data_IF_783023314100
#
_entry.id   IF_783023314100
#
_cell.length_a   1.000
_cell.length_b   1.000
_cell.length_c   1.000
_cell.angle_alpha   90.00
_cell.angle_beta   90.00
_cell.angle_gamma   90.00
#
_symmetry.space_group_name_H-M   'P 1'
#
loop_
_entity.id
_entity.type
_entity.pdbx_description
1 polymer ?
#
# COMPACT_ATOMS: atom_id res chain seq x y z
N UNK A 1 30.91 12.08 -15.07
CA UNK A 1 29.98 11.62 -15.98
C UNK A 1 29.31 10.03 -14.75
N UNK A 2 28.26 10.64 -14.18
CA UNK A 2 27.97 10.16 -12.73
C UNK A 2 27.69 8.28 -13.14
N UNK A 3 28.06 7.66 -12.11
CA UNK A 3 27.51 6.28 -11.93
C UNK A 3 26.00 6.14 -11.92
N UNK A 4 25.18 5.68 -13.25
CA UNK A 4 24.06 5.14 -12.84
C UNK A 4 23.97 4.67 -11.84
N UNK A 5 23.15 5.01 -10.30
CA UNK A 5 22.92 3.92 -8.63
C UNK A 5 21.98 3.24 -9.93
N UNK A 6 22.24 2.00 -9.74
CA UNK A 6 21.59 1.35 -10.59
C UNK A 6 20.13 1.02 -9.74
N UNK A 7 18.63 1.06 -10.34
CA UNK A 7 17.55 1.08 -9.40
C UNK A 7 16.78 0.04 -10.07
N UNK A 8 16.30 -0.39 -8.40
CA UNK A 8 15.91 -1.89 -9.06
C UNK A 8 14.49 -1.54 -9.48
N UNK A 9 14.45 -2.33 -11.24
CA UNK A 9 13.38 -2.62 -11.62
C UNK A 9 12.55 -3.68 -11.18
N UNK A 10 11.14 -3.93 -11.33
CA UNK A 10 10.19 -4.79 -10.67
C UNK A 10 10.28 -5.56 -11.63
N UNK A 11 10.46 -6.05 -12.97
CA UNK A 11 9.76 -6.26 -14.28
C UNK A 11 11.83 -6.82 -14.24
N UNK A 12 12.57 -6.66 -14.27
CA UNK A 12 13.91 -6.99 -14.70
C UNK A 12 15.11 -6.86 -13.61
N UNK A 13 14.33 -6.47 -12.24
CA UNK A 13 15.69 -6.58 -11.57
C UNK A 13 16.73 -5.40 -12.02
N UNK A 14 18.09 -5.69 -11.32
CA UNK A 14 19.25 -5.19 -11.50
C UNK A 14 19.70 -5.51 -13.89
N UNK A 15 19.30 -6.01 -13.96
CA UNK A 15 19.70 -6.65 -15.57
C UNK A 15 18.81 -6.18 -16.08
N UNK A 16 18.38 -7.54 -17.27
CA UNK A 16 17.67 -7.38 -18.74
C UNK A 16 17.19 -8.28 -18.51
N UNK A 17 16.97 -9.23 -17.73
CA UNK A 17 16.24 -10.77 -17.56
C UNK A 17 15.11 -10.14 -16.63
N UNK A 18 13.55 -11.00 -17.27
CA UNK A 18 12.41 -10.79 -17.08
C UNK A 18 12.60 -11.86 -15.51
N UNK A 19 11.96 -11.11 -14.58
CA UNK A 19 12.01 -11.97 -13.11
C UNK A 19 10.52 -12.78 -13.45
N UNK A 20 11.11 -13.56 -12.53
CA UNK A 20 10.07 -15.03 -12.31
C UNK A 20 8.68 -14.65 -12.04
N UNK A 21 8.24 -13.72 -11.12
CA UNK A 21 6.38 -12.85 -11.03
C UNK A 21 6.35 -12.26 -12.28
N UNK A 22 7.02 -11.98 -13.38
CA UNK A 22 6.66 -11.02 -14.03
C UNK A 22 6.30 -11.43 -15.15
N UNK A 23 7.31 -13.21 -15.34
CA UNK A 23 7.31 -13.76 -16.34
C UNK A 23 5.96 -13.82 -17.75
N UNK A 24 4.82 -14.47 -17.06
CA UNK A 24 3.29 -14.72 -17.78
C UNK A 24 2.82 -13.38 -18.11
N UNK A 25 3.15 -12.23 -17.08
CA UNK A 25 3.04 -10.33 -17.74
C UNK A 25 3.60 -10.55 -18.75
N UNK A 26 5.31 -10.33 -18.88
CA UNK A 26 6.04 -10.16 -20.09
C UNK A 26 5.65 -11.05 -21.51
N UNK A 27 5.17 -12.15 -20.92
CA UNK A 27 4.64 -12.89 -22.22
C UNK A 27 3.90 -12.31 -23.04
N UNK A 28 2.33 -12.09 -22.33
CA UNK A 28 1.33 -11.66 -22.27
C UNK A 28 1.37 -10.01 -23.09
N UNK A 29 2.20 -9.40 -22.88
CA UNK A 29 2.41 -8.33 -22.89
C UNK A 29 3.04 -7.89 -24.18
N UNK A 30 4.26 -8.90 -24.49
CA UNK A 30 4.96 -9.12 -26.10
C UNK A 30 4.20 -9.32 -27.23
N UNK A 31 2.90 -9.83 -26.61
CA UNK A 31 2.20 -10.63 -27.60
C UNK A 31 0.81 -9.53 -27.91
N UNK A 32 0.64 -8.61 -27.41
CA UNK A 32 -0.03 -7.33 -27.25
C UNK A 32 0.62 -6.39 -28.14
N UNK A 33 -0.05 -5.50 -29.38
CA UNK A 33 0.03 -5.16 -30.15
C UNK A 33 -0.03 -3.77 -29.42
N UNK A 34 0.77 -2.44 -29.84
CA UNK A 34 0.95 -0.86 -29.49
C UNK A 34 -0.83 -0.52 -29.27
N UNK A 35 -1.74 -0.42 -30.81
CA UNK A 35 -2.57 -0.40 -30.49
C UNK A 35 -3.59 -0.74 -29.62
N UNK A 36 -3.44 -2.05 -29.43
CA UNK A 36 -4.65 -2.44 -28.51
C UNK A 36 -4.39 -2.34 -27.37
N UNK A 37 -2.93 -1.76 -26.72
CA UNK A 37 -2.82 -1.74 -25.28
C UNK A 37 -3.63 -0.03 -25.01
N UNK A 38 -3.39 0.72 -25.96
CA UNK A 38 -3.64 2.06 -25.90
C UNK A 38 -5.54 2.36 -25.96
N UNK A 39 -5.73 1.67 -26.79
CA UNK A 39 -7.29 1.36 -27.07
C UNK A 39 -7.64 0.96 -25.59
N UNK A 40 -7.12 -0.04 -25.08
CA UNK A 40 -7.52 -0.51 -23.80
C UNK A 40 -7.64 0.59 -22.85
N UNK A 41 -6.54 1.06 -22.87
CA UNK A 41 -6.25 2.34 -22.01
C UNK A 41 -7.06 3.82 -21.87
N UNK A 42 -7.47 3.69 -23.21
CA UNK A 42 -8.61 4.30 -23.42
C UNK A 42 -9.72 4.38 -22.99
N UNK A 43 -10.28 3.06 -23.18
CA UNK A 43 -11.16 2.49 -22.34
C UNK A 43 -11.38 2.34 -20.80
N UNK A 44 -9.88 1.86 -20.59
CA UNK A 44 -9.89 2.11 -18.66
C UNK A 44 -10.45 3.70 -18.35
N UNK A 45 -9.60 4.35 -18.64
CA UNK A 45 -9.75 6.13 -18.44
C UNK A 45 -11.43 6.10 -18.54
N UNK A 46 -12.14 5.89 -19.49
CA UNK A 46 -13.43 5.87 -19.73
C UNK A 46 -14.31 5.50 -18.63
N UNK A 47 -13.90 4.31 -18.61
CA UNK A 47 -14.18 3.35 -16.96
C UNK A 47 -14.24 3.93 -15.95
N UNK A 48 -13.29 3.93 -15.24
CA UNK A 48 -12.85 5.58 -14.12
C UNK A 48 -13.77 6.30 -14.09
N UNK A 49 -13.67 7.30 -14.80
CA UNK A 49 -14.39 8.48 -15.17
C UNK A 49 -15.95 8.34 -15.40
N UNK A 50 -16.90 7.45 -15.50
CA UNK A 50 -17.66 7.12 -15.14
C UNK A 50 -18.20 6.38 -13.78
N UNK A 51 -17.36 5.68 -13.06
CA UNK A 51 -17.15 5.02 -11.89
C UNK A 51 -17.61 6.29 -10.81
N UNK A 52 -17.18 7.70 -11.32
CA UNK A 52 -16.40 8.39 -10.42
C UNK A 52 -15.44 8.26 -8.81
N UNK A 53 -14.81 7.58 -9.78
CA UNK A 53 -13.34 7.27 -8.41
C UNK A 53 -12.51 8.76 -8.99
N UNK A 54 -12.68 10.07 -7.95
CA UNK A 54 -12.12 10.80 -8.14
C UNK A 54 -11.57 11.28 -6.35
N UNK A 55 -9.89 11.99 -6.31
CA UNK A 55 -9.29 12.22 -5.32
C UNK A 55 -9.88 13.81 -5.21
N UNK A 56 -10.15 14.06 -3.80
CA UNK A 56 -10.50 15.12 -3.28
C UNK A 56 -8.55 15.92 -2.97
N UNK A 57 -7.99 16.57 -3.63
CA UNK A 57 -6.63 17.25 -3.00
C UNK A 57 -6.65 18.29 -1.88
N UNK A 58 -6.45 17.02 -1.09
CA UNK A 58 -6.43 17.86 0.60
C UNK A 58 -5.27 19.06 0.45
N UNK A 59 -6.48 20.64 0.15
CA UNK A 59 -5.22 21.97 0.23
C UNK A 59 -5.65 22.65 -0.35
N UNK A 60 -6.74 22.66 -1.03
CA UNK A 60 -7.36 23.48 -1.73
C UNK A 60 -9.02 23.50 -2.08
N UNK A 61 -9.49 24.78 -1.44
CA UNK A 61 -11.10 25.01 -1.51
C UNK A 61 -11.44 24.80 -3.10
N UNK A 62 -11.08 25.09 -3.58
CA UNK A 62 -11.17 24.85 -5.12
C UNK A 62 -10.80 23.49 -6.22
N UNK A 63 -10.06 22.25 -5.32
CA UNK A 63 -9.35 21.32 -5.73
C UNK A 63 -10.83 20.87 -6.98
N UNK A 64 -10.58 20.73 -8.22
CA UNK A 64 -10.92 20.43 -9.12
C UNK A 64 -11.28 18.60 -9.16
N UNK A 65 -12.15 17.87 -9.22
CA UNK A 65 -11.96 16.47 -8.98
C UNK A 65 -10.78 16.32 -10.34
N UNK A 66 -9.84 15.67 -9.84
CA UNK A 66 -8.73 15.15 -10.74
C UNK A 66 -9.03 13.28 -10.44
N UNK A 67 -9.11 12.99 -11.44
CA UNK A 67 -8.72 11.43 -11.77
C UNK A 67 -7.61 10.97 -11.66
N UNK A 68 -7.31 9.65 -10.55
CA UNK A 68 -6.23 9.61 -10.62
C UNK A 68 -5.65 8.96 -11.82
N UNK A 69 -4.37 9.00 -12.41
CA UNK A 69 -3.97 8.29 -13.28
C UNK A 69 -3.55 7.32 -13.62
N UNK A 70 -4.24 6.37 -14.33
CA UNK A 70 -4.19 4.86 -14.11
C UNK A 70 -2.97 4.34 -15.06
N UNK A 71 -1.87 3.32 -14.49
CA UNK A 71 -1.51 2.80 -15.49
C UNK A 71 -2.02 0.81 -16.07
N UNK A 72 -2.15 0.80 -16.64
CA UNK A 72 -1.83 -0.90 -17.16
C UNK A 72 -0.81 -2.06 -16.70
N UNK A 73 0.58 -1.39 -16.20
CA UNK A 73 1.03 -2.42 -15.90
C UNK A 73 1.26 -2.31 -14.52
N UNK A 74 1.05 -3.83 -13.77
CA UNK A 74 0.84 -3.64 -12.59
C UNK A 74 2.00 -4.37 -12.01
N UNK A 75 1.75 -3.59 -10.66
CA UNK A 75 3.01 -4.01 -9.73
C UNK A 75 2.80 -5.35 -9.23
N UNK A 76 3.34 -5.82 -9.70
CA UNK A 76 3.49 -7.86 -9.45
C UNK A 76 4.49 -7.97 -8.52
N UNK A 77 3.68 -8.76 -7.13
CA UNK A 77 4.53 -9.00 -6.27
C UNK A 77 4.62 -10.41 -5.94
N UNK A 78 5.82 -11.40 -5.63
CA UNK A 78 5.59 -12.38 -6.01
C UNK A 78 4.90 -12.98 -4.57
N UNK A 79 4.80 -14.51 -4.23
CA UNK A 79 3.67 -15.35 -2.56
C UNK A 79 4.97 -14.99 -1.66
N UNK A 80 6.40 -15.08 -2.08
CA UNK A 80 7.41 -15.60 -0.91
C UNK A 80 8.02 -13.95 -0.41
N UNK A 81 7.53 -12.98 -1.11
CA UNK A 81 8.24 -11.82 -1.21
C UNK A 81 6.34 -10.70 -0.65
N UNK A 82 5.81 -11.38 -0.21
CA UNK A 82 4.23 -10.85 -0.18
C UNK A 82 4.61 -11.89 1.23
N UNK A 83 4.69 -12.82 1.42
CA UNK A 83 4.43 -13.37 2.98
C UNK A 83 5.74 -12.40 3.60
N UNK A 84 6.79 -11.90 3.12
CA UNK A 84 7.91 -11.74 3.78
C UNK A 84 7.37 -10.06 4.65
N UNK A 85 6.81 -9.56 3.59
CA UNK A 85 5.85 -8.09 3.71
C UNK A 85 4.77 -8.50 4.62
N UNK A 86 4.17 -9.01 4.42
CA UNK A 86 2.90 -9.92 5.57
C UNK A 86 3.37 -9.45 6.83
N UNK A 87 4.72 -10.86 7.01
CA UNK A 87 5.19 -11.04 8.36
C UNK A 87 5.75 -9.78 9.31
N UNK A 88 6.55 -8.53 8.16
CA UNK A 88 6.88 -7.78 9.00
C UNK A 88 5.94 -6.39 9.14
N UNK A 89 4.91 -6.38 8.53
CA UNK A 89 3.77 -5.13 9.02
C UNK A 89 2.75 -5.72 10.02
N UNK A 90 2.67 -7.20 10.00
CA UNK A 90 1.85 -7.66 11.06
C UNK A 90 2.97 -7.48 12.50
N UNK A 91 4.18 -7.65 12.34
CA UNK A 91 4.36 -7.67 13.41
C UNK A 91 5.25 -5.72 13.99
N UNK A 92 4.81 -5.02 13.23
CA UNK A 92 4.92 -3.66 13.12
C UNK A 92 3.64 -3.24 13.82
N UNK A 93 2.51 -3.42 13.47
CA UNK A 93 1.39 -3.21 13.34
C UNK A 93 1.19 -3.69 14.97
N UNK A 94 1.30 -4.62 15.48
CA UNK A 94 1.52 -5.32 16.53
C UNK A 94 2.14 -4.93 17.65
N UNK A 95 3.40 -4.26 17.50
CA UNK A 95 4.23 -3.00 18.22
C UNK A 95 3.77 -1.56 18.00
N UNK A 96 2.92 -1.52 17.50
CA UNK A 96 2.45 0.28 17.37
C UNK A 96 1.28 -0.11 18.34
N UNK A 97 0.34 -1.01 18.40
CA UNK A 97 -0.91 -1.02 18.84
C UNK A 97 -0.30 -0.96 20.43
N UNK A 98 1.19 -1.98 21.22
CA UNK A 98 1.52 -2.48 22.29
C UNK A 98 2.26 -0.90 22.84
N UNK A 99 3.02 0.02 22.08
CA UNK A 99 3.21 1.13 21.99
C UNK A 99 2.40 2.17 22.81
N UNK A 100 1.42 2.30 21.79
CA UNK A 100 0.08 3.26 22.07
C UNK A 100 -0.25 2.83 23.46
N UNK A 101 -1.06 1.40 23.55
CA UNK A 101 -1.05 1.09 25.16
C UNK A 101 -0.10 1.18 26.21
N UNK A 102 1.00 1.11 26.05
CA UNK A 102 2.03 1.26 26.71
C UNK A 102 2.07 2.88 27.50
N UNK A 103 2.09 3.48 26.34
CA UNK A 103 1.88 5.13 27.00
C UNK A 103 0.58 5.65 27.19
N UNK A 104 -0.78 5.36 27.16
CA UNK A 104 -1.02 5.07 27.88
C UNK A 104 -1.46 4.87 29.19
N UNK A 105 -0.55 3.94 29.63
CA UNK A 105 -1.17 3.07 30.78
C UNK A 105 0.56 3.46 31.87
N UNK A 106 1.05 1.95 31.64
CA UNK A 106 2.74 2.35 32.69
C UNK A 106 3.82 3.01 32.08
N UNK A 107 4.25 3.12 30.96
CA UNK A 107 5.10 4.25 30.04
C UNK A 107 6.46 3.45 30.38
N UNK A 108 6.14 1.75 30.61
CA UNK A 108 7.33 1.31 30.83
C UNK A 108 8.78 1.33 29.48
N UNK A 109 8.38 1.77 28.45
CA UNK A 109 9.64 2.07 27.16
C UNK A 109 10.07 3.22 27.72
N UNK A 110 9.56 4.08 28.79
CA UNK A 110 10.10 5.21 29.04
C UNK A 110 10.40 5.14 30.64
N UNK A 111 10.19 4.12 31.40
CA UNK A 111 10.84 4.17 32.66
C UNK A 111 11.95 2.87 32.18
N UNK A 112 12.13 2.40 31.08
CA UNK A 112 13.13 1.50 30.99
C UNK A 112 14.14 2.38 30.17
N UNK A 113 14.38 3.56 30.30
CA UNK A 113 14.96 4.60 29.40
C UNK A 113 15.25 4.44 28.25
N UNK A 114 14.46 3.57 27.15
CA UNK A 114 14.52 3.61 25.83
C UNK A 114 13.78 4.34 24.85
N UNK A 115 12.76 5.09 25.68
CA UNK A 115 12.23 6.39 25.00
C UNK A 115 12.22 7.58 25.61
N UNK A 116 12.76 9.01 25.39
CA UNK A 116 12.68 10.13 25.99
C UNK A 116 11.48 10.45 26.35
N UNK A 117 11.23 10.55 27.60
CA UNK A 117 9.62 11.23 27.96
C UNK A 117 9.24 12.82 27.18
N UNK A 118 9.88 13.74 26.51
CA UNK A 118 9.87 15.10 26.35
C UNK A 118 9.32 14.29 24.75
N UNK A 119 9.12 13.40 24.03
CA UNK A 119 8.80 13.40 23.06
C UNK A 119 7.53 12.74 22.81
N UNK A 120 7.30 12.31 23.92
CA UNK A 120 5.43 12.00 23.78
C UNK A 120 5.37 12.64 24.63
N UNK A 121 5.67 14.05 25.82
CA UNK A 121 4.45 15.03 26.57
C UNK A 121 4.61 16.00 25.40
N UNK A 122 5.49 16.51 25.35
CA UNK A 122 5.37 17.33 24.26
C UNK A 122 5.46 17.69 22.58
N UNK A 123 4.43 16.48 22.69
CA UNK A 123 3.67 15.54 21.22
C UNK A 123 2.21 16.23 21.31
N UNK A 124 1.76 17.33 20.42
CA UNK A 124 0.88 17.78 20.03
C UNK A 124 -0.15 16.70 19.88
N UNK A 125 0.28 15.53 18.96
CA UNK A 125 -0.99 14.13 19.04
C UNK A 125 -0.87 13.81 20.08
N UNK A 126 -0.32 13.64 21.07
CA UNK A 126 -0.59 12.93 22.38
C UNK A 126 -1.66 13.27 23.40
N UNK A 127 -2.88 12.42 23.44
CA UNK A 127 -4.35 13.00 24.53
C UNK A 127 -4.16 12.65 25.46
N UNK A 128 -3.90 13.47 26.95
CA UNK A 128 -4.07 13.04 27.97
C UNK A 128 -5.27 12.59 28.69
N UNK A 129 -6.86 12.99 27.68
CA UNK A 129 -7.98 11.87 28.16
C UNK A 129 -8.01 10.87 28.54
N UNK A 130 -6.86 9.91 27.00
CA UNK A 130 -6.98 8.55 27.11
C UNK A 130 -5.70 7.70 28.15
N UNK A 131 -5.41 8.59 28.95
CA UNK A 131 -4.78 7.80 29.63
C UNK A 131 -5.59 7.15 30.76
N UNK A 132 -5.02 5.73 30.67
CA UNK A 132 -5.65 4.57 31.63
C UNK A 132 -7.21 4.02 30.85
N UNK A 133 -7.07 4.64 29.09
CA UNK A 133 -8.30 3.96 28.73
C UNK A 133 -8.01 3.01 28.33
N UNK A 134 -8.49 1.89 28.81
CA UNK A 134 -8.64 0.42 27.98
C UNK A 134 -9.76 0.52 26.83
N UNK A 135 -8.96 0.11 25.42
CA UNK A 135 -10.12 0.30 23.87
C UNK A 135 -10.48 -1.30 24.73
N UNK A 136 -11.92 -1.39 23.87
CA UNK A 136 -12.55 -3.32 23.32
C UNK A 136 -11.29 -3.58 22.75
N UNK A 137 -10.93 -4.63 23.34
CA UNK A 137 -9.85 -5.85 23.06
C UNK A 137 -8.44 -5.37 22.63
N UNK A 138 -8.04 -4.15 23.92
CA UNK A 138 -6.63 -3.74 23.60
C UNK A 138 -6.46 -3.11 22.71
N UNK A 139 -6.81 -3.10 22.09
CA UNK A 139 -6.88 -2.64 19.88
C UNK A 139 -6.81 -0.76 19.95
N UNK A 140 -5.97 -0.13 20.11
CA UNK A 140 -5.75 1.19 19.70
C UNK A 140 -6.00 2.13 18.32
N UNK A 141 -5.22 1.11 17.23
CA UNK A 141 -5.91 1.47 15.80
C UNK A 141 -5.81 0.14 14.79
N UNK A 142 -7.29 0.10 14.50
CA UNK A 142 -7.94 -1.34 13.93
C UNK A 142 -7.44 -1.11 12.95
N UNK A 143 -7.16 -0.10 11.82
CA UNK A 143 -6.36 -0.14 10.76
C UNK A 143 -5.57 0.51 10.41
N UNK A 144 -4.00 0.42 9.84
CA UNK A 144 -3.34 0.72 9.28
C UNK A 144 -2.40 1.18 8.30
N UNK A 145 -2.33 1.96 7.40
CA UNK A 145 -1.52 1.73 6.31
C UNK A 145 -0.03 2.09 6.72
N UNK A 146 0.86 1.47 6.03
CA UNK A 146 2.37 1.06 6.17
C UNK A 146 2.77 1.19 5.00
N UNK A 147 3.19 2.89 4.38
CA UNK A 147 3.96 3.06 3.14
C UNK A 147 5.82 2.78 3.22
N UNK A 148 5.72 2.08 2.18
CA UNK A 148 6.72 0.73 1.39
C UNK A 148 7.61 1.09 0.48
N UNK A 149 8.94 1.19 0.62
CA UNK A 149 9.50 1.17 -0.85
C UNK A 149 10.49 -0.10 -0.91
N UNK A 150 10.70 0.05 -2.11
CA UNK A 150 11.70 -1.54 -2.25
C UNK A 150 12.69 -0.70 -2.75
N UNK A 151 13.84 -1.07 -2.79
CA UNK A 151 15.74 -0.71 -3.40
C UNK A 151 16.38 -2.19 -3.76
N UNK A 152 15.50 -3.18 -3.72
CA UNK A 152 16.27 -4.32 -4.28
C UNK A 152 15.38 -5.54 -4.21
N UNK A 153 15.81 -6.84 -4.46
CA UNK A 153 15.27 -8.00 -4.84
C UNK A 153 14.16 -8.54 -3.36
N UNK A 154 14.87 -8.14 -1.78
CA UNK A 154 13.92 -8.41 -0.74
C UNK A 154 14.02 -7.41 0.09
N UNK A 155 14.50 -5.98 -0.75
CA UNK A 155 14.73 -4.69 0.41
C UNK A 155 13.87 -4.47 0.51
N UNK A 156 13.16 -3.99 1.44
CA UNK A 156 11.82 -2.98 1.82
C UNK A 156 11.98 -2.33 3.26
N UNK A 157 11.64 -1.48 2.67
CA UNK A 157 11.68 0.03 3.96
C UNK A 157 10.61 0.74 4.15
N UNK A 158 10.11 0.87 5.43
CA UNK A 158 9.01 1.50 5.95
C UNK A 158 9.16 2.93 5.91
N UNK A 159 8.38 4.08 5.06
CA UNK A 159 8.50 5.17 5.44
C UNK A 159 7.60 6.29 6.15
N UNK A 160 6.58 5.03 6.11
CA UNK A 160 5.48 6.55 6.82
C UNK A 160 4.52 5.09 7.69
N UNK A 161 4.27 5.37 8.73
CA UNK A 161 2.66 4.49 9.49
C UNK A 161 1.37 5.53 9.55
N UNK A 162 0.63 5.18 8.76
CA UNK A 162 -0.94 5.88 8.71
C UNK A 162 -1.65 5.23 10.06
N UNK A 163 -1.48 5.62 10.96
CA UNK A 163 -2.21 4.95 12.14
C UNK A 163 -3.31 6.06 12.68
N UNK A 164 -3.51 6.98 12.25
CA UNK A 164 -4.87 7.67 12.57
C UNK A 164 -6.35 7.53 11.31
N UNK A 165 -6.45 7.72 10.67
CA UNK A 165 -7.64 7.41 9.73
C UNK A 165 -6.95 7.23 8.54
N UNK A 166 -6.36 6.06 8.19
CA UNK A 166 -5.68 5.85 7.07
C UNK A 166 -6.89 5.29 5.93
N UNK A 167 -6.05 5.88 4.89
CA UNK A 167 -7.45 6.01 3.54
C UNK A 167 -6.71 5.35 2.18
N UNK A 168 -7.59 5.18 0.96
CA UNK A 168 -6.68 4.59 -0.46
C UNK A 168 -7.46 3.07 -0.54
N UNK A 169 -8.41 2.27 0.44
CA UNK A 169 -8.67 1.17 0.21
C UNK A 169 -9.67 0.94 -1.06
N UNK A 170 -10.33 2.16 -1.26
CA UNK A 170 -11.35 1.99 -2.42
C UNK A 170 -10.71 1.99 -3.70
N UNK A 171 -9.38 3.06 -3.63
CA UNK A 171 -8.80 2.75 -5.17
C UNK A 171 -8.25 1.50 -5.21
N UNK A 172 -7.67 0.52 -3.98
CA UNK A 172 -7.25 -0.56 -4.28
C UNK A 172 -8.02 -1.54 -4.98
N UNK A 173 -9.37 -1.51 -4.29
CA UNK A 173 -10.64 -2.26 -5.08
C UNK A 173 -11.04 -1.87 -6.28
N UNK A 174 -11.05 -0.61 -6.95
CA UNK A 174 -11.27 -0.55 -8.06
C UNK A 174 -10.37 -0.62 -8.87
N UNK A 175 -9.14 -0.25 -8.88
CA UNK A 175 -7.65 -0.46 -9.67
C UNK A 175 -8.28 -2.23 -10.46
N UNK A 176 -8.42 -3.33 -8.93
CA UNK A 176 -8.64 -4.35 -8.99
C UNK A 176 -9.67 -4.78 -10.46
N UNK A 177 -10.71 -4.54 -10.19
CA UNK A 177 -12.20 -4.44 -10.44
C UNK A 177 -11.64 -4.13 -12.19
N UNK A 178 -10.95 -2.92 -12.31
CA UNK A 178 -11.04 -2.41 -14.02
C UNK A 178 -9.75 -3.06 -14.62
N UNK A 179 -9.03 -4.26 -13.77
CA UNK A 179 -8.19 -4.42 -14.45
C UNK A 179 -8.61 -5.67 -14.62
N UNK A 180 -9.50 -6.12 -13.38
CA UNK A 180 -10.02 -7.73 -14.19
C UNK A 180 -11.02 -7.75 -15.44
N UNK A 181 -12.42 -6.46 -15.28
CA UNK A 181 -12.90 -6.28 -16.51
C UNK A 181 -12.31 -6.22 -17.81
N UNK A 182 -11.29 -5.44 -17.76
CA UNK A 182 -10.50 -4.74 -19.29
C UNK A 182 -9.18 -5.94 -19.76
N UNK A 183 -8.96 -7.03 -18.79
CA UNK A 183 -8.10 -7.71 -19.31
C UNK A 183 -8.44 -9.71 -18.56
N UNK A 184 -9.48 -9.59 -18.73
CA UNK A 184 -9.89 -10.98 -17.87
C UNK A 184 -8.88 -12.27 -18.67
N UNK A 185 -8.68 -12.04 -19.92
CA UNK A 185 -7.41 -13.23 -20.26
C UNK A 185 -6.32 -12.77 -19.76
N UNK A 186 -5.48 -12.21 -19.20
CA UNK A 186 -4.70 -11.52 -18.49
C UNK A 186 -4.40 -12.37 -17.15
N UNK A 187 -5.91 -12.13 -16.56
CA UNK A 187 -6.12 -12.63 -15.08
C UNK A 187 -6.13 -14.27 -15.02
N UNK A 188 -6.75 -14.81 -16.15
CA UNK A 188 -6.93 -16.18 -16.57
C UNK A 188 -5.49 -17.08 -16.40
N UNK A 189 -4.78 -16.79 -17.23
CA UNK A 189 -2.75 -16.94 -17.02
C UNK A 189 -2.35 -16.69 -15.79
N UNK A 190 -1.96 -15.31 -14.89
CA UNK A 190 -1.98 -15.04 -13.53
C UNK A 190 -2.63 -15.37 -12.60
N UNK A 191 -2.32 -16.24 -11.47
CA UNK A 191 -2.90 -16.23 -10.18
C UNK A 191 -2.32 -15.22 -9.65
N UNK A 192 -3.61 -13.94 -9.80
CA UNK A 192 -3.65 -13.14 -8.57
C UNK A 192 -4.73 -13.29 -7.58
N UNK A 193 -4.12 -12.95 -6.00
CA UNK A 193 -4.88 -12.93 -5.06
C UNK A 193 -5.73 -12.01 -5.24
N UNK A 194 -7.13 -12.51 -4.57
CA UNK A 194 -8.66 -11.24 -4.61
C UNK A 194 -8.37 -10.42 -3.29
N UNK A 195 -8.91 -9.10 -3.78
CA UNK A 195 -8.75 -8.32 -2.76
C UNK A 195 -10.42 -7.60 -2.12
N UNK A 196 -11.40 -8.27 -2.71
CA UNK A 196 -12.68 -8.14 -2.66
C UNK A 196 -13.51 -7.96 -1.40
N UNK A 197 -12.29 -8.89 -0.79
CA UNK A 197 -12.89 -9.46 0.61
C UNK A 197 -12.70 -8.47 1.53
N UNK A 198 -12.27 -7.82 0.99
CA UNK A 198 -11.26 -6.49 2.63
C UNK A 198 -13.14 -5.83 3.16
N UNK A 199 -13.58 -5.01 2.89
CA UNK A 199 -15.04 -4.86 3.54
C UNK A 199 -15.53 -5.87 4.64
N UNK A 200 -15.37 -6.86 4.37
CA UNK A 200 -15.76 -7.90 5.10
C UNK A 200 -15.24 -8.63 5.94
N UNK A 201 -14.32 -8.23 5.62
CA UNK A 201 -13.07 -8.36 6.92
C UNK A 201 -12.67 -7.61 7.82
N UNK A 202 -13.70 -6.37 7.45
CA UNK A 202 -13.56 -4.99 9.02
C UNK A 202 -14.62 -5.01 9.28
N UNK A 203 -15.75 -5.98 9.40
CA UNK A 203 -17.08 -6.07 9.89
C UNK A 203 -16.99 -6.62 11.53
#
# INVERSE_FOLDING_TARGET
MGESDDVFDEMHGFGEAVRSPYARYSSWFEGATPSALLKKSREARTFFRRTGITFNVYGDVEADERLIPFDLVPRIIGASEWALLVRGIEQRVRAINAFLYDIYHRQEIIRAGRLPEHLIRENDAFLPKMIGFDPPGGIYTHIVGIDLVRTGPNEFFVLEDNARTPSGVSYMLENRETMLKMFPELFAQVPVQRVSGYPMALR
#
